data_IF_043971160484
#
_entry.id   IF_043971160484
#
_cell.length_a   1.000
_cell.length_b   1.000
_cell.length_c   1.000
_cell.angle_alpha   90.00
_cell.angle_beta   90.00
_cell.angle_gamma   90.00
#
_symmetry.space_group_name_H-M   'P 1'
#
loop_
_entity.id
_entity.type
_entity.pdbx_description
1 polymer ?
#
# COMPACT_ATOMS: atom_id res chain seq x y z
N UNK A 1 18.56 7.55 -23.24
CA UNK A 1 18.30 6.26 -22.99
C UNK A 1 17.07 6.00 -23.38
N UNK A 2 15.92 6.34 -23.91
CA UNK A 2 14.69 6.63 -24.70
C UNK A 2 14.95 6.00 -26.19
N UNK A 3 15.23 5.78 -26.96
CA UNK A 3 15.36 5.12 -28.05
C UNK A 3 15.91 3.83 -28.19
N UNK A 4 16.30 3.46 -26.89
CA UNK A 4 16.60 1.93 -26.95
C UNK A 4 15.11 0.94 -26.19
N UNK A 5 14.19 1.56 -25.86
CA UNK A 5 12.76 0.88 -25.05
C UNK A 5 11.85 0.71 -26.13
N UNK A 6 11.74 1.06 -27.68
CA UNK A 6 10.76 1.01 -28.38
C UNK A 6 10.68 -0.16 -29.42
N UNK A 7 11.44 -1.32 -29.42
CA UNK A 7 11.83 -1.95 -29.96
C UNK A 7 11.08 -3.03 -29.64
N UNK A 8 9.92 -3.58 -30.29
CA UNK A 8 8.66 -4.27 -29.57
C UNK A 8 7.28 -3.89 -29.56
N UNK A 9 6.88 -2.65 -29.61
CA UNK A 9 5.48 -2.24 -29.46
C UNK A 9 5.18 -2.24 -31.23
N UNK A 10 3.35 -2.79 -31.51
CA UNK A 10 3.05 -2.65 -32.75
C UNK A 10 2.69 -1.57 -32.27
N UNK A 11 2.05 -1.68 -34.06
CA UNK A 11 2.00 0.24 -34.41
C UNK A 11 0.79 0.75 -33.66
N UNK A 12 -0.40 0.27 -33.43
CA UNK A 12 -1.32 0.98 -32.42
C UNK A 12 -0.48 1.63 -30.89
N UNK A 13 0.23 0.63 -30.58
CA UNK A 13 0.91 0.93 -29.21
C UNK A 13 1.66 2.02 -29.66
N UNK A 14 2.63 1.75 -30.54
CA UNK A 14 3.76 3.20 -31.09
C UNK A 14 2.91 4.55 -31.43
N UNK A 15 1.71 4.55 -32.36
CA UNK A 15 0.68 5.94 -31.68
C UNK A 15 0.80 6.28 -31.05
N UNK A 16 0.52 5.39 -29.60
CA UNK A 16 -0.50 5.72 -28.60
C UNK A 16 0.66 6.56 -28.33
N UNK A 17 2.08 6.22 -27.30
CA UNK A 17 3.18 6.53 -27.32
C UNK A 17 3.44 7.55 -27.65
N UNK A 18 3.56 8.52 -29.34
CA UNK A 18 4.00 9.17 -29.82
C UNK A 18 3.28 10.49 -29.55
N UNK A 19 1.73 10.06 -29.48
CA UNK A 19 1.12 11.44 -28.84
C UNK A 19 0.93 11.96 -27.70
N UNK A 20 1.25 11.11 -26.50
CA UNK A 20 1.70 11.07 -24.92
C UNK A 20 2.99 11.41 -25.08
N UNK A 21 3.89 11.27 -26.04
CA UNK A 21 5.48 12.27 -25.99
C UNK A 21 4.68 13.54 -26.25
N UNK A 22 4.06 13.96 -27.59
CA UNK A 22 4.14 15.21 -28.06
C UNK A 22 2.95 15.93 -26.77
N UNK A 23 2.08 15.40 -25.99
CA UNK A 23 1.48 15.87 -24.84
C UNK A 23 2.67 16.63 -23.48
N UNK A 24 3.81 15.94 -23.71
CA UNK A 24 4.34 16.37 -22.64
C UNK A 24 5.13 17.34 -23.06
N UNK A 25 5.76 18.16 -22.16
CA UNK A 25 6.65 19.69 -22.64
C UNK A 25 8.09 19.21 -22.45
N UNK A 26 8.93 19.24 -23.42
CA UNK A 26 10.15 18.81 -23.75
C UNK A 26 11.22 19.38 -23.19
N UNK A 27 11.17 20.38 -22.13
CA UNK A 27 11.38 20.32 -20.93
C UNK A 27 11.16 20.06 -19.71
N UNK A 28 10.24 19.46 -19.89
CA UNK A 28 9.71 18.48 -18.19
C UNK A 28 10.97 16.99 -18.28
N UNK A 29 11.39 16.74 -19.45
CA UNK A 29 11.98 15.48 -19.36
C UNK A 29 13.41 15.49 -18.93
N UNK A 30 14.06 16.44 -19.00
CA UNK A 30 15.18 17.04 -18.70
C UNK A 30 15.31 17.84 -16.77
N UNK A 31 14.21 17.65 -16.79
CA UNK A 31 13.81 18.25 -14.89
C UNK A 31 13.83 17.08 -14.24
N UNK A 32 13.10 16.12 -14.92
CA UNK A 32 13.73 14.49 -14.28
C UNK A 32 14.83 13.78 -14.49
N UNK A 33 15.48 13.82 -14.81
CA UNK A 33 16.59 13.43 -15.51
C UNK A 33 17.52 13.95 -14.39
N UNK A 34 17.63 15.38 -14.52
CA UNK A 34 18.60 16.76 -13.69
C UNK A 34 18.05 16.26 -12.06
N UNK A 35 16.78 15.83 -11.51
CA UNK A 35 16.74 15.31 -10.46
C UNK A 35 16.78 14.46 -10.04
N UNK A 36 16.86 13.46 -11.16
CA UNK A 36 17.20 12.23 -10.47
C UNK A 36 19.35 11.82 -10.42
N UNK A 37 19.85 12.90 -11.34
CA UNK A 37 21.21 12.95 -11.14
C UNK A 37 21.23 13.42 -9.95
N UNK A 38 20.59 14.44 -9.55
CA UNK A 38 20.91 15.63 -8.23
C UNK A 38 20.87 14.31 -6.90
N UNK A 39 19.84 13.45 -7.09
CA UNK A 39 19.60 12.36 -5.57
C UNK A 39 20.89 12.11 -5.85
N UNK A 40 21.15 11.31 -6.50
CA UNK A 40 22.17 10.15 -7.42
C UNK A 40 23.70 10.45 -6.88
N UNK A 41 23.96 12.11 -6.89
CA UNK A 41 24.89 12.79 -6.17
C UNK A 41 24.84 13.03 -4.97
N UNK A 42 23.82 13.55 -4.29
CA UNK A 42 23.89 13.75 -2.95
C UNK A 42 23.98 12.41 -2.57
N UNK A 43 23.52 10.93 -2.93
CA UNK A 43 23.53 9.45 -2.03
C UNK A 43 24.60 9.01 -2.35
N UNK A 44 25.33 9.10 -3.48
CA UNK A 44 27.52 9.03 -3.58
C UNK A 44 27.94 10.00 -2.85
N UNK A 45 27.53 11.39 -2.77
CA UNK A 45 28.08 12.11 -1.98
C UNK A 45 27.99 11.90 -0.62
N UNK A 46 27.00 11.43 0.42
CA UNK A 46 27.09 11.38 1.62
C UNK A 46 27.90 9.52 1.90
N UNK A 47 27.72 9.20 0.71
CA UNK A 47 28.53 7.68 1.14
C UNK A 47 29.95 7.60 1.40
N UNK A 48 30.87 8.66 1.66
CA UNK A 48 31.69 8.55 2.08
C UNK A 48 33.10 7.94 1.04
N UNK A 49 34.56 8.60 0.16
CA UNK A 49 35.15 7.65 -0.55
C UNK A 49 34.21 6.96 -1.53
N UNK A 50 34.26 7.71 -2.70
CA UNK A 50 34.69 7.93 -4.07
C UNK A 50 35.80 7.64 -4.61
N UNK A 51 36.34 5.96 -4.49
CA UNK A 51 37.29 5.84 -5.12
C UNK A 51 37.93 7.00 -6.51
N UNK A 52 39.37 7.77 -6.67
CA UNK A 52 40.11 8.70 -7.49
C UNK A 52 40.31 7.85 -8.98
N UNK A 53 38.91 8.67 -10.09
CA UNK A 53 38.97 7.81 -11.14
C UNK A 53 40.99 7.98 -11.49
N UNK A 54 41.16 6.61 -12.14
CA UNK A 54 42.54 6.81 -12.86
C UNK A 54 42.63 7.56 -13.69
N UNK A 55 44.52 8.73 -12.97
CA UNK A 55 44.81 9.63 -13.63
C UNK A 55 44.41 9.44 -15.37
N UNK A 56 44.61 8.65 -15.98
CA UNK A 56 44.64 8.28 -17.38
C UNK A 56 43.51 8.72 -17.77
N UNK A 57 42.30 8.24 -17.34
CA UNK A 57 40.90 8.17 -17.58
C UNK A 57 40.43 9.86 -17.00
N UNK A 58 40.61 10.48 -16.43
CA UNK A 58 40.38 11.33 -15.94
C UNK A 58 40.84 12.30 -16.92
N UNK A 59 42.47 12.48 -17.10
CA UNK A 59 42.84 13.22 -17.92
C UNK A 59 41.95 12.55 -19.35
N UNK A 60 41.41 11.76 -19.78
CA UNK A 60 40.78 11.59 -21.20
C UNK A 60 39.60 12.38 -21.08
N UNK A 61 38.94 11.95 -19.76
CA UNK A 61 37.23 12.69 -19.86
C UNK A 61 37.19 14.16 -19.47
N UNK A 62 38.44 14.95 -19.16
CA UNK A 62 38.74 16.10 -18.81
C UNK A 62 38.79 16.88 -20.57
N UNK A 63 39.79 16.33 -21.09
CA UNK A 63 39.40 16.61 -22.47
C UNK A 63 38.84 16.35 -23.31
N UNK A 64 37.90 15.67 -23.39
CA UNK A 64 37.04 15.31 -24.17
C UNK A 64 35.56 16.37 -23.15
N UNK A 65 35.61 16.40 -22.11
CA UNK A 65 34.00 17.11 -21.92
C UNK A 65 34.42 18.36 -22.74
N UNK A 66 35.33 19.18 -22.77
CA UNK A 66 35.49 20.86 -23.05
C UNK A 66 35.17 20.80 -24.48
N UNK A 67 34.64 19.53 -24.90
CA UNK A 67 33.96 19.64 -26.46
C UNK A 67 32.53 19.62 -26.25
N UNK A 68 32.04 19.28 -25.24
CA UNK A 68 30.61 18.74 -25.08
C UNK A 68 30.11 19.78 -23.68
N UNK A 69 30.57 20.14 -23.19
CA UNK A 69 30.22 21.53 -21.93
C UNK A 69 31.00 22.61 -22.80
N UNK A 70 29.78 23.46 -23.39
CA UNK A 70 30.02 24.79 -24.02
C UNK A 70 30.84 25.49 -22.84
N UNK A 71 31.65 26.57 -24.02
CA UNK A 71 32.74 27.30 -22.52
C UNK A 71 32.06 27.81 -21.37
N UNK A 72 32.27 28.50 -20.17
CA UNK A 72 31.68 29.02 -19.87
C UNK A 72 31.55 30.16 -19.81
N UNK A 73 30.01 31.08 -20.10
CA UNK A 73 29.75 32.00 -20.18
C UNK A 73 30.25 33.28 -18.88
N UNK A 74 31.25 34.03 -19.14
CA UNK A 74 31.75 34.92 -18.39
C UNK A 74 30.84 36.08 -18.22
N UNK A 75 30.33 35.47 -17.06
CA UNK A 75 29.10 36.67 -16.62
C UNK A 75 28.00 36.63 -15.55
N UNK A 76 28.46 36.03 -14.47
CA UNK A 76 26.77 35.81 -13.20
C UNK A 76 27.64 36.26 -12.08
N UNK A 77 27.12 37.04 -10.89
CA UNK A 77 27.55 37.78 -9.88
C UNK A 77 28.17 36.11 -8.69
N UNK A 78 28.91 36.28 -8.53
CA UNK A 78 29.61 34.96 -7.60
C UNK A 78 28.73 34.88 -6.31
N UNK A 79 28.30 33.38 -6.07
CA UNK A 79 27.79 33.05 -4.59
C UNK A 79 29.41 32.52 -4.05
N UNK A 80 29.92 33.32 -3.15
CA UNK A 80 30.52 32.89 -2.19
C UNK A 80 30.25 31.73 -1.29
N UNK A 81 30.89 30.49 -1.50
CA UNK A 81 30.22 29.90 -0.53
C UNK A 81 31.42 29.42 0.49
N UNK A 82 31.13 29.86 1.92
CA UNK A 82 32.15 29.64 3.24
C UNK A 82 32.78 28.33 2.84
N UNK A 83 33.92 28.38 3.19
CA UNK A 83 34.39 26.68 3.47
C UNK A 83 34.65 27.00 4.91
N UNK A 84 33.41 25.31 5.52
CA UNK A 84 33.43 25.83 6.94
C UNK A 84 34.23 24.89 7.24
N UNK A 85 36.20 24.92 7.79
CA UNK A 85 36.81 24.25 8.30
C UNK A 85 36.50 23.25 9.47
N UNK A 86 36.21 22.21 9.32
CA UNK A 86 35.85 20.85 10.39
C UNK A 86 37.62 21.01 11.41
N UNK A 87 37.13 20.80 12.72
CA UNK A 87 38.07 20.17 13.49
C UNK A 87 38.81 19.00 13.68
N UNK A 88 39.95 18.67 13.59
CA UNK A 88 40.11 17.28 13.32
C UNK A 88 39.84 16.64 14.77
N UNK A 89 39.26 14.99 14.20
CA UNK A 89 39.16 14.25 15.65
C UNK A 89 40.13 12.94 15.77
N UNK A 90 40.66 13.68 16.88
CA UNK A 90 41.79 12.68 17.79
C UNK A 90 40.98 11.16 18.13
N UNK A 91 41.92 10.47 18.06
CA UNK A 91 41.78 9.02 18.25
C UNK A 91 41.42 8.72 19.40
N UNK A 92 40.73 7.74 20.15
CA UNK A 92 40.99 7.23 21.83
C UNK A 92 40.21 5.74 21.11
N UNK A 93 40.86 4.76 21.31
CA UNK A 93 40.89 3.12 21.64
C UNK A 93 39.94 2.85 22.60
N UNK A 94 39.19 2.13 23.23
CA UNK A 94 38.48 1.80 23.94
C UNK A 94 37.29 0.30 23.92
N UNK A 95 37.99 -0.84 23.90
CA UNK A 95 37.33 -2.08 24.22
C UNK A 95 36.33 -2.28 25.76
N UNK A 96 35.90 -3.38 25.32
CA UNK A 96 34.89 -3.73 26.43
C UNK A 96 33.48 -3.72 26.97
N UNK A 97 32.79 -4.32 26.94
CA UNK A 97 32.51 -5.37 26.93
C UNK A 97 31.02 -5.68 28.05
N UNK A 98 29.98 -6.24 28.01
CA UNK A 98 29.13 -5.90 29.90
C UNK A 98 27.81 -6.18 29.40
N UNK A 99 27.29 -7.23 29.58
CA UNK A 99 25.66 -7.80 30.00
C UNK A 99 25.23 -6.77 30.74
N UNK A 100 23.86 -6.57 30.38
CA UNK A 100 22.70 -7.15 31.71
C UNK A 100 21.87 -6.36 32.01
N UNK A 101 20.32 -6.54 32.07
CA UNK A 101 19.08 -6.00 32.34
C UNK A 101 18.72 -4.95 32.06
N UNK A 102 17.05 -5.37 31.68
CA UNK A 102 15.64 -4.46 31.47
C UNK A 102 15.52 -4.20 32.86
N UNK A 103 14.60 -2.99 32.25
CA UNK A 103 13.53 -3.04 33.70
C UNK A 103 12.54 -2.43 32.84
N UNK A 104 11.32 -3.23 33.54
CA UNK A 104 9.51 -3.42 33.81
C UNK A 104 9.48 -1.48 33.85
N UNK A 105 8.74 -0.94 33.29
CA UNK A 105 8.05 0.27 33.37
C UNK A 105 6.92 0.66 32.67
N UNK A 106 5.56 0.48 34.06
CA UNK A 106 4.45 0.33 33.68
C UNK A 106 4.19 1.99 34.09
N UNK A 107 3.67 3.05 32.97
CA UNK A 107 3.51 4.11 32.83
C UNK A 107 2.37 4.27 33.43
N UNK A 108 1.46 4.99 34.42
CA UNK A 108 -0.23 5.17 34.33
C UNK A 108 -0.60 6.91 33.92
N UNK A 109 -1.67 6.66 33.84
CA UNK A 109 -2.35 7.98 33.23
C UNK A 109 -2.46 9.01 32.25
N UNK A 110 -4.16 8.77 32.06
CA UNK A 110 -4.87 9.37 31.07
C UNK A 110 -5.15 10.89 31.63
N UNK A 111 -5.79 11.69 30.42
CA UNK A 111 -7.06 12.42 30.55
C UNK A 111 -6.92 13.32 31.66
N UNK A 112 -6.92 14.68 30.77
CA UNK A 112 -7.20 16.09 31.48
C UNK A 112 -8.32 16.13 30.98
N UNK A 113 -10.08 16.72 31.08
CA UNK A 113 -9.51 18.57 30.75
C UNK A 113 -10.14 19.77 31.89
N UNK A 114 -9.67 20.43 32.39
CA UNK A 114 -10.12 21.62 33.15
C UNK A 114 -10.10 22.69 32.58
N UNK A 115 -11.94 23.55 32.09
CA UNK A 115 -11.76 24.42 31.51
C UNK A 115 -11.22 26.11 32.39
N UNK A 116 -10.43 26.93 31.53
CA UNK A 116 -10.18 28.24 31.99
C UNK A 116 -10.94 29.04 31.67
N UNK A 117 -11.97 29.78 32.86
CA UNK A 117 -12.30 30.91 33.14
C UNK A 117 -12.19 32.40 32.57
N UNK A 118 -11.92 33.03 31.48
CA UNK A 118 -11.89 34.71 31.39
C UNK A 118 -12.07 35.71 32.53
N UNK A 119 -11.35 36.47 32.86
CA UNK A 119 -11.65 37.65 33.81
C UNK A 119 -10.18 38.43 33.81
N UNK A 120 -9.91 39.46 33.08
CA UNK A 120 -10.49 40.90 33.01
C UNK A 120 -9.40 41.48 33.80
N UNK A 121 -8.51 42.21 33.44
CA UNK A 121 -7.89 43.49 34.36
C UNK A 121 -7.46 44.48 33.26
N UNK A 122 -8.10 45.19 33.14
CA UNK A 122 -7.92 46.42 32.45
C UNK A 122 -7.15 47.83 33.57
N UNK A 123 -5.70 47.92 33.04
CA UNK A 123 -4.84 49.02 34.15
C UNK A 123 -5.44 50.53 33.25
N UNK A 124 -6.16 51.79 34.05
CA UNK A 124 -6.63 52.72 33.38
C UNK A 124 -5.80 53.91 33.79
N UNK A 125 -5.12 54.43 32.82
CA UNK A 125 -4.29 56.10 32.75
C UNK A 125 -4.79 57.02 33.38
N UNK A 126 -4.75 58.02 34.18
CA UNK A 126 -5.01 59.30 35.03
C UNK A 126 -4.23 60.19 34.07
N UNK A 127 -5.08 61.20 33.71
CA UNK A 127 -4.69 62.59 32.59
C UNK A 127 -5.07 63.72 33.64
N UNK A 128 -3.98 64.80 33.47
CA UNK A 128 -4.76 66.43 33.09
C UNK A 128 -4.29 66.99 34.73
N UNK A 129 -3.13 67.71 34.41
CA UNK A 129 -3.38 69.52 34.45
C UNK A 129 -3.13 69.88 35.80
N UNK A 130 -2.76 71.02 36.42
CA UNK A 130 -2.22 72.29 35.67
C UNK A 130 -2.25 73.26 36.43
N UNK A 131 -1.01 73.87 36.36
CA UNK A 131 -0.68 75.44 36.73
C UNK A 131 -0.84 76.22 37.89
N UNK A 132 0.46 76.94 37.97
CA UNK A 132 -0.21 78.75 38.53
C UNK A 132 1.77 78.93 38.89
N UNK A 133 2.53 80.02 38.77
CA UNK A 133 2.56 81.53 38.72
C UNK A 133 2.95 81.24 40.17
N UNK A 134 4.23 82.69 40.37
CA UNK A 134 5.05 83.60 40.15
C UNK A 134 5.76 83.89 40.84
N UNK A 135 6.40 85.18 39.91
CA UNK A 135 7.69 86.11 40.25
C UNK A 135 7.72 86.13 41.76
N UNK A 136 9.02 86.74 42.16
CA UNK A 136 9.48 87.70 42.98
C UNK A 136 10.09 88.58 42.87
N UNK A 137 9.90 89.78 42.60
CA UNK A 137 10.35 91.21 42.77
C UNK A 137 10.87 91.77 43.81
N UNK A 138 12.21 92.20 43.54
CA UNK A 138 12.91 93.56 44.07
C UNK A 138 12.33 94.50 45.44
N UNK A 139 12.74 94.59 46.12
CA UNK A 139 13.65 95.88 46.55
C UNK A 139 15.20 96.05 47.83
N UNK A 140 15.82 96.80 47.73
CA UNK A 140 15.77 97.92 47.06
C UNK A 140 16.96 98.57 47.40
N UNK A 141 17.62 99.94 47.48
CA UNK A 141 18.44 100.77 47.75
C UNK A 141 19.97 100.88 48.22
N UNK A 142 20.31 101.93 47.98
CA UNK A 142 21.74 102.68 47.13
C UNK A 142 22.93 103.22 47.55
N UNK A 143 23.70 103.58 46.72
CA UNK A 143 24.36 104.74 46.87
C UNK A 143 25.88 104.37 46.35
N UNK A 144 26.86 104.53 45.46
CA UNK A 144 28.29 105.65 45.48
C UNK A 144 28.62 105.14 43.73
N UNK A 145 28.40 106.54 42.50
CA UNK A 145 28.41 107.59 42.47
C UNK A 145 29.74 107.81 41.98
N UNK A 146 29.54 107.76 40.54
CA UNK A 146 30.47 108.24 39.48
C UNK A 146 32.31 108.49 39.38
N UNK A 147 32.79 107.06 38.88
CA UNK A 147 34.20 106.60 38.42
C UNK A 147 33.39 105.36 37.52
N UNK A 148 33.25 104.98 37.80
CA UNK A 148 32.55 103.46 37.06
C UNK A 148 31.83 103.85 35.22
N UNK A 149 31.35 104.66 35.13
CA UNK A 149 30.51 104.87 33.86
C UNK A 149 31.30 105.02 32.64
N UNK A 150 32.74 105.44 32.82
CA UNK A 150 33.45 105.02 31.58
C UNK A 150 34.62 103.92 30.98
N UNK A 151 34.96 103.10 32.42
CA UNK A 151 35.18 101.91 32.37
C UNK A 151 34.26 100.76 32.37
N UNK A 152 32.87 101.07 32.82
CA UNK A 152 32.09 100.03 32.52
C UNK A 152 31.41 100.34 30.62
N UNK A 153 31.58 101.57 30.39
CA UNK A 153 31.29 101.60 28.91
C UNK A 153 32.19 100.91 27.82
N UNK A 154 33.61 101.31 28.35
CA UNK A 154 34.78 100.44 27.73
C UNK A 154 34.94 99.29 27.80
N UNK A 155 34.66 98.57 29.28
CA UNK A 155 34.78 97.19 29.04
C UNK A 155 33.34 96.89 29.41
N UNK A 156 31.88 97.28 28.97
CA UNK A 156 30.76 96.99 28.70
C UNK A 156 31.06 96.52 26.89
N UNK A 157 31.57 97.87 26.12
CA UNK A 157 32.11 97.69 24.53
C UNK A 157 33.03 96.29 24.29
N UNK A 158 34.00 96.39 25.24
CA UNK A 158 35.33 95.22 25.28
C UNK A 158 34.28 94.30 24.79
N UNK A 159 33.73 93.83 26.51
CA UNK A 159 32.66 92.65 26.71
C UNK A 159 32.07 92.75 25.54
N UNK A 160 31.20 93.44 25.22
CA UNK A 160 30.54 93.38 23.63
C UNK A 160 31.21 92.71 22.49
N UNK A 161 32.13 93.17 22.26
CA UNK A 161 33.37 92.96 21.15
C UNK A 161 33.89 91.12 21.25
N UNK A 162 33.78 91.34 22.43
CA UNK A 162 34.59 89.83 22.90
C UNK A 162 33.32 88.96 22.97
N UNK A 163 32.44 89.16 23.52
CA UNK A 163 30.72 88.65 23.76
C UNK A 163 30.63 88.32 22.09
N UNK A 164 30.87 89.67 21.46
CA UNK A 164 30.63 88.94 19.87
C UNK A 164 32.02 88.51 18.68
N UNK A 165 32.64 88.09 19.42
CA UNK A 165 33.79 87.51 18.96
C UNK A 165 33.92 86.15 19.36
N UNK A 166 34.18 85.72 20.66
CA UNK A 166 33.69 84.72 21.46
C UNK A 166 32.29 84.01 21.08
N UNK A 167 31.61 85.03 20.77
CA UNK A 167 30.08 84.58 20.11
C UNK A 167 30.38 83.87 18.45
N UNK A 168 31.06 85.07 17.96
CA UNK A 168 31.44 84.32 16.73
C UNK A 168 31.77 82.70 16.53
N UNK A 169 32.83 82.25 17.05
CA UNK A 169 33.45 81.12 17.43
C UNK A 169 32.04 79.62 17.93
N UNK A 170 31.65 80.60 19.16
CA UNK A 170 30.50 79.78 19.46
C UNK A 170 29.24 79.24 18.79
N UNK A 171 28.96 80.29 17.71
CA UNK A 171 28.22 80.89 16.48
C UNK A 171 28.28 79.35 15.77
N UNK A 172 29.44 79.75 15.47
CA UNK A 172 30.03 78.39 14.31
C UNK A 172 30.15 76.93 14.64
N UNK A 173 30.44 77.14 15.91
CA UNK A 173 30.58 75.79 16.80
C UNK A 173 29.05 75.22 17.05
N UNK A 174 28.40 75.81 17.46
CA UNK A 174 26.71 76.06 17.11
C UNK A 174 25.97 75.59 16.01
N UNK A 175 26.30 76.15 14.61
CA UNK A 175 26.22 75.98 13.33
C UNK A 175 26.46 74.49 13.17
N UNK A 176 27.96 74.35 13.05
CA UNK A 176 28.25 72.69 13.13
C UNK A 176 28.10 71.91 13.74
N UNK A 177 27.45 71.84 15.17
CA UNK A 177 26.77 71.13 15.82
C UNK A 177 25.22 70.40 15.29
N UNK A 178 24.88 72.17 15.11
CA UNK A 178 23.12 72.17 14.50
C UNK A 178 23.22 71.06 12.84
N UNK A 179 24.37 71.63 12.18
CA UNK A 179 24.55 70.54 11.13
C UNK A 179 24.84 68.98 11.59
N UNK A 180 25.83 68.63 11.77
CA UNK A 180 25.74 66.90 12.97
C UNK A 180 24.48 66.78 13.15
N UNK A 181 23.60 67.51 14.00
CA UNK A 181 22.22 66.91 14.73
C UNK A 181 21.40 66.36 13.38
N UNK A 182 21.52 67.34 12.13
CA UNK A 182 20.45 67.13 11.30
C UNK A 182 20.84 66.11 10.09
N UNK A 183 22.33 65.89 10.25
CA UNK A 183 22.93 64.78 9.02
C UNK A 183 22.51 63.54 9.94
N UNK A 184 22.86 63.64 11.11
CA UNK A 184 22.43 62.23 12.36
C UNK A 184 20.61 62.04 12.36
N UNK A 185 20.07 63.05 12.35
CA UNK A 185 18.83 62.44 12.00
C UNK A 185 18.09 62.61 10.45
N UNK A 186 18.81 62.74 9.16
CA UNK A 186 18.50 61.86 8.17
C UNK A 186 18.75 60.84 8.68
N UNK A 187 20.00 59.98 8.86
CA UNK A 187 20.73 58.67 8.53
C UNK A 187 19.09 57.96 9.88
N UNK A 188 19.00 58.63 10.61
CA UNK A 188 18.35 57.91 11.96
C UNK A 188 17.02 57.71 11.21
N UNK A 189 16.49 58.99 10.72
CA UNK A 189 15.09 58.67 9.46
C UNK A 189 15.47 57.85 8.35
N UNK A 190 16.56 57.72 7.69
CA UNK A 190 16.60 56.39 6.36
C UNK A 190 16.77 55.50 7.21
N UNK A 191 18.03 54.48 8.23
CA UNK A 191 17.58 53.62 8.96
C UNK A 191 16.15 53.12 10.11
N UNK A 192 15.18 53.89 10.27
CA UNK A 192 14.48 53.67 10.08
C UNK A 192 13.31 53.02 9.07
N UNK A 193 12.91 53.78 7.90
CA UNK A 193 12.30 53.71 6.74
C UNK A 193 12.99 52.31 6.26
N UNK A 194 14.02 51.99 6.40
CA UNK A 194 14.94 50.48 6.28
C UNK A 194 14.60 49.50 7.22
N UNK A 195 14.61 49.96 8.41
CA UNK A 195 13.59 48.80 8.93
C UNK A 195 12.35 48.74 9.17
N UNK A 196 11.36 49.54 8.61
CA UNK A 196 10.02 49.41 8.62
C UNK A 196 9.76 48.63 7.20
N UNK A 197 10.71 48.37 6.38
CA UNK A 197 10.51 47.91 4.62
C UNK A 197 11.45 46.08 5.57
N UNK A 198 12.05 46.16 5.82
CA UNK A 198 13.03 45.28 6.47
C UNK A 198 11.63 44.04 6.87
N UNK A 199 10.94 44.42 8.21
CA UNK A 199 10.02 44.06 9.18
C UNK A 199 9.30 43.68 8.38
N UNK A 200 8.22 44.62 6.58
CA UNK A 200 7.61 44.22 5.97
C UNK A 200 8.16 42.76 5.22
N UNK A 201 8.91 42.95 4.69
CA UNK A 201 10.04 41.68 4.25
C UNK A 201 9.76 40.10 4.89
N UNK A 202 10.31 40.61 6.56
CA UNK A 202 10.01 39.60 7.45
C UNK A 202 8.66 38.68 7.74
N UNK A 203 7.86 39.96 7.70
CA UNK A 203 6.60 39.61 7.77
C UNK A 203 5.76 38.59 6.96
N UNK A 204 6.33 38.91 5.40
CA UNK A 204 5.72 38.31 4.46
C UNK A 204 6.28 37.17 4.04
N UNK A 205 7.65 36.92 4.64
CA UNK A 205 8.22 35.82 4.85
C UNK A 205 8.08 34.61 5.77
N UNK A 206 7.41 35.00 7.22
CA UNK A 206 6.74 34.41 8.41
C UNK A 206 5.45 33.90 7.50
N UNK A 207 4.41 34.82 6.90
CA UNK A 207 3.26 34.23 6.59
C UNK A 207 3.54 33.01 5.27
N UNK A 208 4.24 33.07 4.38
CA UNK A 208 4.65 32.52 3.43
C UNK A 208 5.23 31.14 3.40
N UNK A 209 6.24 31.17 5.23
CA UNK A 209 6.69 29.62 5.62
C UNK A 209 4.76 29.23 6.35
N UNK A 210 4.12 30.05 7.13
CA UNK A 210 3.43 29.49 7.82
C UNK A 210 1.94 28.95 6.73
N UNK A 211 2.64 29.33 5.49
CA UNK A 211 1.28 28.91 4.29
C UNK A 211 1.89 27.48 3.60
N UNK A 212 3.43 27.37 3.59
CA UNK A 212 3.98 26.05 3.00
C UNK A 212 3.32 25.09 4.31
N UNK A 213 3.56 25.18 5.89
CA UNK A 213 3.37 24.22 6.68
C UNK A 213 1.91 23.72 6.70
N UNK A 214 0.93 24.67 6.84
CA UNK A 214 -0.22 24.35 6.29
C UNK A 214 -0.30 23.37 5.19
N UNK A 215 -0.18 23.83 3.86
CA UNK A 215 0.15 22.85 2.65
C UNK A 215 1.11 21.57 2.79
N UNK A 216 2.36 21.58 3.34
CA UNK A 216 2.89 20.09 3.96
C UNK A 216 1.88 19.14 4.97
N UNK A 217 0.80 19.93 6.44
CA UNK A 217 0.04 19.62 6.85
C UNK A 217 -1.07 18.81 6.07
N UNK A 218 -1.31 18.88 5.11
CA UNK A 218 -2.65 19.02 4.20
C UNK A 218 -2.16 17.60 3.16
N UNK A 219 -0.90 17.75 2.99
CA UNK A 219 -0.50 16.32 1.98
C UNK A 219 0.53 15.19 2.73
N UNK A 220 0.40 15.50 3.83
CA UNK A 220 0.69 14.43 5.03
C UNK A 220 -0.62 13.76 5.42
N UNK A 221 -2.10 14.88 5.94
CA UNK A 221 -3.15 14.14 5.91
C UNK A 221 -3.60 12.95 4.54
N UNK A 222 -3.48 13.79 3.39
CA UNK A 222 -3.74 13.13 2.03
C UNK A 222 -2.87 11.77 2.06
N UNK A 223 -1.77 11.88 2.44
CA UNK A 223 -1.03 10.93 2.27
C UNK A 223 -1.32 9.59 3.24
N UNK A 224 -1.49 10.20 4.04
CA UNK A 224 -1.96 8.71 4.81
C UNK A 224 -3.36 8.18 5.28
N UNK A 225 -3.95 8.94 4.39
CA UNK A 225 -5.70 8.65 4.12
C UNK A 225 -5.48 7.85 2.72
N UNK A 226 -4.68 8.38 1.81
CA UNK A 226 -4.00 7.34 0.75
C UNK A 226 -3.81 6.14 1.02
N UNK A 227 -2.42 6.24 2.12
CA UNK A 227 -2.01 5.16 2.65
C UNK A 227 -3.39 3.33 3.29
N UNK A 228 -4.21 4.46 4.22
CA UNK A 228 -5.47 3.99 4.59
C UNK A 228 -5.94 3.39 3.46
N UNK A 229 -6.63 3.47 2.55
CA UNK A 229 -7.26 3.30 0.81
C UNK A 229 -6.42 2.30 0.38
N UNK A 230 -5.18 2.68 0.35
CA UNK A 230 -4.19 0.93 0.02
C UNK A 230 -4.04 -0.03 0.42
N UNK A 231 -3.69 -0.01 2.39
CA UNK A 231 -4.43 -1.07 3.01
C UNK A 231 -5.69 -2.01 2.96
N UNK A 232 -6.79 -0.80 2.77
CA UNK A 232 -7.98 -1.03 2.23
C UNK A 232 -8.29 -2.47 1.28
N UNK A 233 -7.86 -1.46 0.09
CA UNK A 233 -7.36 -2.47 -1.29
C UNK A 233 -6.95 -4.24 -1.15
N UNK A 234 -5.72 -3.54 -0.58
CA UNK A 234 -5.01 -5.09 -0.41
C UNK A 234 -5.70 -5.81 0.59
N UNK A 235 -6.41 -5.48 1.26
CA UNK A 235 -7.38 -6.50 2.52
C UNK A 235 -8.32 -6.88 1.73
N UNK A 236 -8.87 -6.62 0.54
CA UNK A 236 -9.78 -6.73 0.06
C UNK A 236 -9.61 -7.58 -1.74
N UNK A 237 -8.68 -7.21 -1.26
CA UNK A 237 -7.97 -8.73 -2.65
C UNK A 237 -7.43 -9.93 -2.37
N UNK A 238 -7.01 -9.70 -0.57
CA UNK A 238 -6.49 -11.18 -0.02
C UNK A 238 -7.99 -11.98 0.32
N UNK A 239 -8.71 -11.14 0.46
CA UNK A 239 -10.52 -11.37 0.86
C UNK A 239 -11.28 -12.50 -0.39
N UNK A 240 -10.71 -12.01 -1.81
CA UNK A 240 -10.78 -12.15 -2.93
C UNK A 240 -10.19 -13.52 -3.14
N UNK A 241 -8.65 -13.09 -3.33
CA UNK A 241 -7.84 -14.80 -3.35
C UNK A 241 -8.37 -15.58 -2.73
N UNK A 242 -8.50 -15.84 -1.20
CA UNK A 242 -9.46 -16.62 -0.17
C UNK A 242 -11.07 -17.13 -0.93
N UNK A 243 -11.63 -16.62 -1.26
CA UNK A 243 -13.23 -16.41 -2.24
C UNK A 243 -12.42 -17.48 -3.40
N UNK A 244 -11.36 -17.42 -4.43
CA UNK A 244 -11.21 -18.14 -5.67
C UNK A 244 -10.81 -18.90 -5.00
N UNK A 245 -10.05 -19.85 -4.29
CA UNK A 245 -9.30 -20.98 -3.72
C UNK A 245 -10.56 -21.57 -3.01
N UNK A 246 -11.85 -21.03 -2.16
CA UNK A 246 -12.63 -21.52 -1.63
C UNK A 246 -13.67 -22.36 -2.76
N UNK A 247 -13.95 -21.68 -3.90
CA UNK A 247 -14.51 -21.63 -5.30
C UNK A 247 -14.01 -23.07 -5.87
N UNK A 248 -12.43 -23.02 -5.85
CA UNK A 248 -11.87 -24.05 -6.44
C UNK A 248 -12.28 -25.14 -6.03
N UNK A 249 -12.22 -25.24 -4.70
CA UNK A 249 -12.36 -26.29 -3.63
C UNK A 249 -13.90 -27.08 -4.06
N UNK A 250 -14.84 -25.87 -3.78
CA UNK A 250 -16.12 -26.41 -4.27
C UNK A 250 -16.29 -26.48 -5.70
N UNK A 251 -15.70 -26.04 -6.59
CA UNK A 251 -15.84 -27.06 -8.22
C UNK A 251 -15.16 -28.33 -8.16
N UNK A 252 -14.25 -28.68 -7.67
CA UNK A 252 -13.46 -30.22 -7.22
C UNK A 252 -14.57 -31.16 -6.30
N UNK A 253 -15.20 -30.73 -5.39
CA UNK A 253 -16.01 -31.23 -4.82
C UNK A 253 -17.14 -31.79 -5.81
N UNK A 254 -17.48 -30.68 -6.26
CA UNK A 254 -19.00 -30.77 -7.53
C UNK A 254 -18.50 -31.55 -8.63
N UNK A 255 -17.47 -31.37 -9.04
CA UNK A 255 -16.61 -32.35 -10.48
C UNK A 255 -16.88 -33.77 -9.86
N UNK A 256 -16.08 -34.20 -9.03
CA UNK A 256 -16.49 -35.27 -8.42
C UNK A 256 -17.34 -36.39 -8.40
N UNK A 257 -18.26 -34.86 -7.73
CA UNK A 257 -19.77 -35.76 -7.74
C UNK A 257 -20.73 -36.13 -8.93
N UNK A 258 -20.36 -34.92 -10.30
CA UNK A 258 -20.42 -35.12 -12.02
C UNK A 258 -20.19 -36.05 -12.60
N UNK A 259 -18.76 -36.94 -12.27
CA UNK A 259 -18.36 -37.54 -13.02
C UNK A 259 -18.42 -39.13 -13.84
N UNK A 260 -20.05 -39.43 -13.29
CA UNK A 260 -20.38 -40.26 -13.68
C UNK A 260 -22.37 -40.23 -14.06
N UNK A 261 -22.35 -40.38 -15.26
CA UNK A 261 -23.81 -40.10 -15.62
C UNK A 261 -24.32 -40.99 -14.93
N UNK A 262 -25.43 -40.26 -13.99
CA UNK A 262 -26.19 -40.75 -13.52
C UNK A 262 -27.00 -42.05 -14.08
N UNK A 263 -26.89 -43.32 -14.00
CA UNK A 263 -26.74 -44.68 -13.94
C UNK A 263 -28.24 -44.97 -15.07
N UNK A 264 -29.26 -44.03 -14.51
CA UNK A 264 -30.31 -44.30 -15.44
C UNK A 264 -30.42 -43.17 -16.92
N UNK A 265 -29.45 -42.32 -16.53
CA UNK A 265 -29.35 -41.31 -18.01
C UNK A 265 -28.44 -42.06 -18.43
N UNK A 266 -27.59 -42.84 -18.14
CA UNK A 266 -26.13 -44.12 -19.14
C UNK A 266 -26.68 -44.71 -19.80
N UNK A 267 -27.80 -45.86 -18.87
CA UNK A 267 -28.53 -46.19 -19.27
C UNK A 267 -30.14 -45.87 -20.35
N UNK A 268 -30.41 -45.13 -20.35
CA UNK A 268 -31.32 -44.19 -21.95
C UNK A 268 -30.94 -44.55 -22.62
N UNK A 269 -29.56 -43.75 -22.59
CA UNK A 269 -28.10 -43.35 -23.85
C UNK A 269 -27.89 -44.78 -24.50
N UNK A 270 -27.45 -45.74 -23.61
CA UNK A 270 -27.13 -46.74 -24.60
C UNK A 270 -28.76 -47.72 -25.08
N UNK A 271 -29.86 -47.46 -24.46
CA UNK A 271 -31.08 -47.97 -25.45
C UNK A 271 -31.26 -47.04 -26.70
N UNK A 272 -31.31 -45.87 -26.46
CA UNK A 272 -31.23 -44.95 -27.46
C UNK A 272 -30.39 -45.11 -28.92
N UNK A 273 -29.38 -45.82 -28.30
CA UNK A 273 -28.16 -46.17 -29.61
C UNK A 273 -27.28 -47.74 -29.12
N UNK A 274 -29.00 -48.27 -29.19
CA UNK A 274 -28.42 -50.04 -28.73
C UNK A 274 -27.25 -50.63 -30.02
N UNK A 275 -26.18 -50.91 -29.33
CA UNK A 275 -25.20 -51.82 -30.16
C UNK A 275 -25.95 -53.32 -30.37
N UNK A 276 -25.27 -54.17 -31.83
CA UNK A 276 -25.73 -55.04 -31.76
C UNK A 276 -26.14 -56.35 -31.46
N UNK A 277 -25.48 -56.45 -30.27
CA UNK A 277 -25.37 -57.01 -29.78
C UNK A 277 -25.84 -57.43 -28.10
N UNK A 278 -26.49 -55.94 -28.02
CA UNK A 278 -27.38 -55.73 -26.69
C UNK A 278 -28.46 -56.59 -26.19
N UNK A 279 -28.38 -57.59 -25.15
CA UNK A 279 -29.51 -58.37 -24.60
C UNK A 279 -30.11 -58.14 -23.32
N UNK A 280 -31.72 -58.09 -23.42
CA UNK A 280 -32.12 -58.02 -22.29
C UNK A 280 -32.89 -59.29 -21.81
N UNK A 281 -32.51 -59.33 -20.59
CA UNK A 281 -33.32 -60.57 -20.06
C UNK A 281 -33.92 -59.94 -18.63
N UNK A 282 -35.59 -60.51 -18.96
CA UNK A 282 -36.06 -60.39 -17.83
C UNK A 282 -35.15 -61.33 -16.02
N UNK A 283 -35.23 -60.81 -15.37
CA UNK A 283 -34.98 -61.66 -13.61
C UNK A 283 -36.07 -62.40 -13.82
N UNK A 284 -35.34 -63.31 -13.06
CA UNK A 284 -36.28 -64.84 -12.52
C UNK A 284 -36.42 -64.66 -11.09
N UNK A 285 -37.33 -64.55 -10.11
CA UNK A 285 -37.22 -64.95 -8.43
C UNK A 285 -36.72 -66.06 -8.11
N UNK A 286 -36.09 -66.86 -7.31
CA UNK A 286 -35.95 -68.19 -6.85
C UNK A 286 -36.42 -67.89 -5.85
N UNK A 287 -36.29 -69.52 -5.36
CA UNK A 287 -36.91 -69.81 -3.93
C UNK A 287 -36.47 -68.78 -2.62
N UNK A 288 -35.55 -68.21 -2.57
CA UNK A 288 -35.16 -67.61 -1.25
C UNK A 288 -36.50 -66.92 -0.62
N UNK A 289 -37.23 -67.22 0.90
CA UNK A 289 -37.79 -66.76 1.26
C UNK A 289 -37.87 -65.03 1.01
N UNK A 290 -36.70 -64.30 1.21
CA UNK A 290 -36.90 -62.76 0.83
C UNK A 290 -37.25 -62.26 -0.65
N UNK A 291 -37.18 -62.99 -1.54
CA UNK A 291 -37.90 -62.66 -2.83
C UNK A 291 -39.09 -63.16 -3.30
N UNK A 292 -39.31 -64.46 -2.15
CA UNK A 292 -40.16 -65.64 -3.14
C UNK A 292 -41.70 -65.47 -2.94
N UNK A 293 -42.09 -64.73 -2.40
CA UNK A 293 -43.09 -64.26 -1.61
C UNK A 293 -43.34 -62.50 -2.51
N UNK A 294 -42.64 -62.15 -2.81
CA UNK A 294 -42.41 -60.37 -3.25
C UNK A 294 -42.52 -60.55 -4.63
N UNK A 295 -43.48 -59.22 -5.00
CA UNK A 295 -43.12 -58.79 -6.22
C UNK A 295 -41.67 -58.48 -7.19
N UNK A 296 -40.60 -58.98 -6.94
CA UNK A 296 -39.62 -58.43 -7.30
C UNK A 296 -38.87 -59.26 -9.19
N UNK A 297 -38.46 -58.19 -9.35
CA UNK A 297 -38.70 -58.05 -11.18
C UNK A 297 -37.53 -57.41 -11.65
N UNK A 298 -37.39 -56.77 -13.02
CA UNK A 298 -37.32 -55.89 -13.53
C UNK A 298 -36.09 -56.92 -15.00
N UNK A 299 -34.84 -56.29 -15.43
CA UNK A 299 -34.26 -57.05 -16.46
C UNK A 299 -32.57 -56.98 -15.95
N UNK A 300 -31.54 -57.54 -16.79
CA UNK A 300 -30.30 -57.54 -17.03
C UNK A 300 -30.20 -57.08 -18.54
N UNK A 301 -29.37 -55.91 -18.28
CA UNK A 301 -28.93 -55.33 -19.96
C UNK A 301 -27.83 -55.17 -20.31
N UNK A 302 -27.28 -55.62 -20.89
CA UNK A 302 -25.99 -56.54 -21.26
C UNK A 302 -25.18 -56.46 -22.81
N UNK A 303 -24.15 -55.95 -22.89
CA UNK A 303 -23.40 -55.92 -24.14
C UNK A 303 -21.74 -56.21 -24.16
N UNK A 304 -21.40 -57.51 -24.81
CA UNK A 304 -20.05 -58.03 -24.67
C UNK A 304 -19.21 -57.47 -25.40
N UNK A 305 -19.37 -56.54 -26.64
CA UNK A 305 -18.54 -55.69 -28.03
C UNK A 305 -18.33 -54.55 -26.92
N UNK A 306 -19.59 -53.90 -25.83
CA UNK A 306 -18.89 -52.61 -25.35
C UNK A 306 -18.40 -53.24 -23.58
N UNK A 307 -18.33 -54.17 -23.03
CA UNK A 307 -18.36 -54.31 -21.70
C UNK A 307 -18.99 -53.67 -20.81
N UNK A 308 -20.04 -53.29 -21.25
CA UNK A 308 -20.92 -52.21 -20.37
C UNK A 308 -22.68 -52.90 -20.09
N UNK A 309 -22.81 -53.04 -19.05
CA UNK A 309 -24.44 -53.21 -18.68
C UNK A 309 -24.49 -52.82 -17.28
N UNK A 310 -26.00 -52.52 -17.13
CA UNK A 310 -26.80 -52.62 -16.31
C UNK A 310 -27.73 -53.52 -15.86
N UNK A 311 -27.98 -53.74 -14.58
CA UNK A 311 -29.30 -54.08 -13.85
C UNK A 311 -30.01 -53.24 -13.61
N UNK A 312 -31.58 -53.24 -13.92
CA UNK A 312 -32.27 -52.51 -13.56
C UNK A 312 -33.40 -53.93 -12.49
N UNK A 313 -33.76 -53.30 -11.48
CA UNK A 313 -33.94 -54.01 -10.56
C UNK A 313 -35.86 -53.09 -10.08
N UNK A 314 -36.56 -54.17 -9.69
CA UNK A 314 -37.93 -53.13 -9.73
C UNK A 314 -38.19 -54.46 -7.66
N UNK A 315 -38.47 -53.29 -7.31
CA UNK A 315 -39.02 -53.56 -5.70
C UNK A 315 -37.98 -54.16 -5.50
N UNK A 316 -36.92 -54.79 -5.24
CA UNK A 316 -36.07 -55.11 -4.23
C UNK A 316 -36.15 -54.99 -2.76
N UNK A 317 -36.36 -55.76 -2.13
CA UNK A 317 -35.79 -55.66 -0.30
C UNK A 317 -34.67 -54.54 -0.16
N UNK A 318 -35.05 -53.60 0.25
CA UNK A 318 -34.20 -52.62 1.23
C UNK A 318 -33.08 -53.43 2.49
N UNK A 319 -31.88 -53.48 1.84
CA UNK A 319 -30.90 -54.46 3.06
C UNK A 319 -30.17 -53.06 4.33
N UNK A 320 -30.25 -54.19 5.17
CA UNK A 320 -28.76 -53.18 6.00
C UNK A 320 -27.25 -53.57 5.73
N UNK A 321 -26.73 -52.77 4.98
CA UNK A 321 -25.48 -52.64 4.25
C UNK A 321 -24.34 -53.24 5.47
N UNK A 322 -24.42 -52.97 6.59
CA UNK A 322 -23.43 -53.09 7.60
C UNK A 322 -23.59 -54.99 8.10
N UNK A 323 -24.73 -55.68 8.01
CA UNK A 323 -25.23 -57.00 7.97
C UNK A 323 -24.80 -58.10 6.27
N UNK A 324 -25.40 -57.31 5.54
CA UNK A 324 -25.53 -58.10 4.44
C UNK A 324 -25.46 -57.15 3.10
N UNK A 325 -25.10 -57.89 1.84
CA UNK A 325 -25.06 -56.30 0.97
C UNK A 325 -25.33 -57.88 -0.58
N UNK A 326 -25.85 -57.28 -1.47
CA UNK A 326 -26.37 -58.02 -2.91
C UNK A 326 -25.34 -58.28 -3.50
N UNK A 327 -24.95 -59.35 -4.56
CA UNK A 327 -23.81 -59.31 -5.34
C UNK A 327 -23.87 -59.77 -6.85
N UNK A 328 -23.53 -59.45 -7.39
CA UNK A 328 -24.03 -60.04 -8.90
C UNK A 328 -22.68 -60.73 -9.50
N UNK A 329 -23.04 -61.98 -9.95
CA UNK A 329 -22.19 -63.11 -10.57
C UNK A 329 -22.92 -62.80 -12.07
N UNK A 330 -21.70 -63.64 -12.99
CA UNK A 330 -21.54 -63.76 -14.60
C UNK A 330 -20.93 -64.73 -14.79
N UNK A 331 -21.80 -65.91 -15.06
CA UNK A 331 -21.04 -67.25 -15.98
C UNK A 331 -20.99 -66.82 -17.38
N UNK A 332 -19.59 -66.91 -17.43
CA UNK A 332 -19.28 -66.70 -19.15
C UNK A 332 -18.84 -68.10 -19.54
N UNK A 333 -18.53 -68.01 -21.27
CA UNK A 333 -17.79 -69.27 -21.75
C UNK A 333 -16.77 -69.33 -21.33
N UNK A 334 -15.57 -68.19 -21.35
CA UNK A 334 -14.33 -68.28 -20.79
C UNK A 334 -13.89 -68.67 -19.33
N UNK A 335 -14.88 -68.69 -18.38
CA UNK A 335 -14.88 -68.61 -17.39
C UNK A 335 -15.17 -70.07 -16.97
N UNK A 336 -14.70 -70.66 -15.47
CA UNK A 336 -15.28 -72.25 -15.25
C UNK A 336 -16.52 -71.33 -13.96
N UNK A 337 -17.41 -72.73 -13.92
CA UNK A 337 -18.58 -72.56 -13.44
C UNK A 337 -18.12 -72.18 -12.12
N UNK A 338 -17.13 -72.94 -11.19
CA UNK A 338 -16.69 -72.69 -9.89
C UNK A 338 -16.39 -71.29 -9.63
N UNK A 339 -16.12 -70.39 -10.61
CA UNK A 339 -15.42 -69.35 -10.57
C UNK A 339 -15.91 -68.08 -11.55
N UNK A 340 -17.61 -67.62 -11.09
CA UNK A 340 -18.26 -67.05 -12.06
C UNK A 340 -17.10 -65.36 -11.92
N UNK A 341 -17.42 -64.41 -12.80
CA UNK A 341 -16.94 -63.35 -12.57
C UNK A 341 -17.33 -62.50 -11.77
N UNK A 342 -17.63 -61.67 -10.99
CA UNK A 342 -18.15 -60.40 -10.26
C UNK A 342 -18.31 -59.36 -11.03
N UNK A 343 -19.76 -59.18 -10.58
CA UNK A 343 -20.18 -58.10 -11.53
C UNK A 343 -20.41 -56.75 -10.65
N UNK A 344 -20.45 -56.90 -9.51
CA UNK A 344 -20.13 -55.92 -8.73
C UNK A 344 -21.22 -55.94 -6.79
N UNK A 345 -21.07 -55.59 -6.22
CA UNK A 345 -21.70 -55.17 -4.94
C UNK A 345 -22.66 -53.97 -5.01
N UNK A 346 -23.92 -54.10 -4.69
CA UNK A 346 -24.99 -53.24 -4.11
C UNK A 346 -25.47 -53.18 -2.85
N UNK A 347 -26.24 -51.97 -3.07
CA UNK A 347 -27.02 -52.25 -2.06
C UNK A 347 -28.77 -51.29 -2.36
N UNK A 348 -29.77 -51.69 -1.76
CA UNK A 348 -30.95 -51.26 -1.90
C UNK A 348 -31.63 -50.43 -0.95
N UNK A 349 -31.45 -49.14 -0.88
CA UNK A 349 -31.49 -48.25 -0.25
C UNK A 349 -33.18 -47.84 -0.15
N UNK A 350 -33.43 -48.00 -1.19
CA UNK A 350 -35.11 -48.08 -1.06
C UNK A 350 -36.05 -48.66 -1.82
N UNK A 351 -37.39 -49.10 -1.64
CA UNK A 351 -38.09 -49.81 -2.10
C UNK A 351 -39.00 -49.30 -3.63
N UNK A 352 -38.43 -49.96 -4.93
CA UNK A 352 -38.81 -49.02 -6.29
C UNK A 352 -38.02 -49.71 -7.14
N UNK A 353 -38.08 -48.44 -8.44
CA UNK A 353 -36.69 -49.01 -9.43
C UNK A 353 -35.53 -48.54 -9.33
N UNK A 354 -34.09 -49.22 -9.09
CA UNK A 354 -33.01 -49.63 -9.34
C UNK A 354 -31.97 -49.49 -10.50
N UNK A 355 -31.65 -48.69 -10.90
CA UNK A 355 -30.89 -48.97 -11.83
C UNK A 355 -29.31 -48.66 -11.52
N UNK A 356 -28.58 -49.63 -11.51
CA UNK A 356 -27.26 -50.70 -11.32
C UNK A 356 -25.88 -50.59 -12.09
N UNK A 357 -25.28 -49.99 -12.43
CA UNK A 357 -24.46 -50.37 -13.26
C UNK A 357 -23.11 -51.34 -13.00
N UNK A 358 -23.18 -52.88 -14.08
CA UNK A 358 -22.19 -53.87 -13.82
C UNK A 358 -20.94 -53.52 -13.70
N UNK A 359 -20.27 -53.88 -13.14
CA UNK A 359 -18.94 -53.27 -12.56
C UNK A 359 -18.13 -54.54 -12.88
N UNK A 360 -18.08 -55.83 -13.79
CA UNK A 360 -17.06 -56.53 -14.06
C UNK A 360 -15.62 -56.00 -14.54
N UNK A 361 -14.58 -56.57 -13.53
CA UNK A 361 -13.43 -56.34 -13.67
C UNK A 361 -12.93 -57.24 -14.21
N UNK A 362 -13.14 -58.22 -14.46
CA UNK A 362 -12.80 -59.70 -15.92
C UNK A 362 -13.80 -59.61 -17.03
N UNK A 363 -13.32 -59.50 -17.84
CA UNK A 363 -13.89 -59.74 -19.23
C UNK A 363 -14.72 -60.87 -19.28
N UNK A 364 -15.63 -60.28 -20.00
CA UNK A 364 -17.00 -61.44 -19.91
C UNK A 364 -17.38 -61.87 -21.31
N UNK A 365 -17.41 -62.76 -22.04
CA UNK A 365 -17.57 -62.86 -22.84
C UNK A 365 -18.84 -64.40 -23.36
N UNK A 366 -20.17 -64.32 -24.45
CA UNK A 366 -20.88 -65.00 -24.01
C UNK A 366 -21.99 -65.45 -22.90
N UNK A 367 -21.85 -64.70 -22.19
CA UNK A 367 -22.61 -64.80 -20.68
C UNK A 367 -23.62 -65.87 -20.82
N UNK A 368 -23.69 -66.52 -19.92
CA UNK A 368 -25.23 -67.68 -20.23
C UNK A 368 -25.69 -67.56 -19.18
N UNK A 369 -25.83 -66.98 -17.68
CA UNK A 369 -26.43 -66.60 -16.79
C UNK A 369 -25.87 -65.35 -15.99
N UNK A 370 -27.03 -64.74 -15.09
CA UNK A 370 -26.74 -63.43 -14.30
C UNK A 370 -27.19 -64.05 -13.02
N UNK A 371 -26.81 -63.86 -11.92
CA UNK A 371 -27.44 -64.28 -10.73
C UNK A 371 -27.23 -63.29 -9.39
N UNK A 372 -27.82 -62.61 -9.05
CA UNK A 372 -27.66 -61.86 -7.88
C UNK A 372 -28.13 -62.56 -6.68
N UNK A 373 -27.04 -62.71 -5.62
CA UNK A 373 -26.90 -63.46 -4.11
C UNK A 373 -26.93 -62.37 -3.17
N UNK A 374 -27.14 -62.87 -1.80
CA UNK A 374 -26.94 -61.68 -0.67
C UNK A 374 -26.00 -62.52 -0.11
N UNK A 375 -25.30 -61.39 0.26
CA UNK A 375 -23.59 -62.01 0.95
C UNK A 375 -23.72 -60.90 2.18
N UNK A 376 -22.45 -61.60 2.41
CA UNK A 376 -22.13 -60.88 3.70
C UNK A 376 -21.25 -59.20 3.47
N UNK A 377 -20.95 -58.64 4.43
CA UNK A 377 -20.67 -57.11 3.84
C UNK A 377 -19.07 -57.17 3.05
N UNK A 378 -19.26 -56.60 2.02
CA UNK A 378 -18.16 -56.46 0.92
C UNK A 378 -18.58 -57.50 0.21
N UNK A 379 -18.62 -58.14 0.58
CA UNK A 379 -19.24 -59.36 -1.41
C UNK A 379 -17.76 -60.78 -0.78
N UNK A 380 -18.44 -61.54 -1.07
CA UNK A 380 -17.41 -62.81 -1.49
C UNK A 380 -16.58 -63.15 -2.95
N UNK A 381 -15.24 -63.23 -2.94
CA UNK A 381 -14.66 -63.13 -4.15
C UNK A 381 -15.20 -64.77 -4.94
N UNK A 382 -15.83 -65.60 -4.71
CA UNK A 382 -16.31 -67.04 -4.87
C UNK A 382 -17.81 -67.00 -4.19
N UNK A 383 -18.92 -67.51 -5.14
CA UNK A 383 -20.33 -67.39 -3.77
C UNK A 383 -20.38 -68.95 -4.08
N UNK A 384 -20.94 -68.94 -2.88
CA UNK A 384 -21.34 -70.65 -2.39
C UNK A 384 -23.08 -70.83 -3.27
N UNK A 385 -23.55 -69.49 -3.25
CA UNK A 385 -25.41 -69.31 -3.90
C UNK A 385 -26.29 -70.08 -2.88
N UNK A 386 -26.21 -70.49 -1.28
CA UNK A 386 -26.83 -70.94 -0.64
C UNK A 386 -27.88 -69.32 -0.67
N UNK A 387 -27.91 -67.87 -0.73
CA UNK A 387 -28.62 -67.15 -0.83
C UNK A 387 -29.45 -66.53 -2.47
N UNK A 388 -29.03 -67.34 -3.33
CA UNK A 388 -29.66 -66.92 -4.39
C UNK A 388 -30.89 -66.51 -4.59
N UNK A 389 -31.02 -64.83 -5.28
CA UNK A 389 -32.17 -64.21 -5.48
C UNK A 389 -32.69 -64.03 -6.71
N UNK A 390 -31.74 -63.73 -7.57
CA UNK A 390 -32.75 -63.41 -8.92
C UNK A 390 -31.56 -64.29 -9.66
N UNK A 391 -32.24 -64.22 -10.73
CA UNK A 391 -31.69 -65.50 -12.15
C UNK A 391 -32.13 -64.80 -13.42
N UNK A 392 -30.88 -64.67 -14.20
CA UNK A 392 -32.01 -64.10 -15.67
C UNK A 392 -30.15 -65.06 -16.76
N UNK A 393 -31.08 -65.66 -17.11
CA UNK A 393 -30.84 -67.05 -18.18
C UNK A 393 -30.70 -66.25 -19.99
N UNK A 394 -29.51 -66.49 -20.41
CA UNK A 394 -29.47 -65.73 -22.17
C UNK A 394 -30.06 -66.43 -22.72
#
# INVERSE_FOLDING_TARGET
MVDQATEGLDSPAARELEALLAELDPGDHLAFERAAAAVDLAFTSQAGELEPLPQGLAARIAADAARFVGAPEQGGPGVDVPQRELPAQESSTGRVGGRGASPRGASPRGAEPRRSQSSRSTEHRDPSRESARRRTEAAGGPRLATSIGWFAAAAASLALVVVWRDGGERMETIASLTGELDALRIEAEQAAKEAVLARGEAQSIADALEQERKRSSTLLAERDTADDRRQQLLAQLDASVDRETQLEERVSDLESLVYEAPPDVALADLLANPPADLVRVPWSTTGDPLVSERSVGGEVIWSDSMQVGYMVLDDMPVNAADQFQYQLWIFSADQKEETPVDGGVFDASSVGRLVIPIDAKLGVHDPSLFAVTLEKPGGVVVSERDRLLLAAAL
#
